data_IF_903904824539
#
_entry.id   IF_903904824539
#
_cell.length_a   1.000
_cell.length_b   1.000
_cell.length_c   1.000
_cell.angle_alpha   90.00
_cell.angle_beta   90.00
_cell.angle_gamma   90.00
#
_symmetry.space_group_name_H-M   'P 1'
#
loop_
_entity.id
_entity.type
_entity.pdbx_description
1 polymer ?
#
# COMPACT_ATOMS: atom_id res chain seq x y z
N UNK A 1 -44.99 5.72 18.34
CA UNK A 1 -44.31 5.70 17.32
C UNK A 1 -43.66 7.30 17.42
N UNK A 2 -42.40 7.36 17.49
CA UNK A 2 -41.90 8.82 16.92
C UNK A 2 -40.59 9.30 17.50
N UNK A 3 -39.81 7.76 17.10
CA UNK A 3 -38.16 8.58 17.76
C UNK A 3 -36.83 8.14 16.99
N UNK A 4 -37.35 7.77 15.47
CA UNK A 4 -36.00 7.39 15.13
C UNK A 4 -35.53 7.67 14.10
N UNK A 5 -36.04 9.29 13.33
CA UNK A 5 -35.28 9.91 12.25
C UNK A 5 -34.41 10.53 12.44
N UNK A 6 -33.68 11.43 14.09
CA UNK A 6 -32.95 12.05 14.19
C UNK A 6 -31.42 11.92 14.24
N UNK A 7 -31.48 10.72 14.39
CA UNK A 7 -29.89 10.29 14.72
C UNK A 7 -29.08 9.83 13.09
N UNK A 8 -29.49 10.19 11.87
CA UNK A 8 -28.76 9.72 10.30
C UNK A 8 -27.95 10.88 10.37
N UNK A 9 -28.49 11.96 10.48
CA UNK A 9 -28.40 13.62 9.72
C UNK A 9 -27.18 14.27 10.53
N UNK A 10 -27.24 13.88 11.71
CA UNK A 10 -25.81 14.19 12.51
C UNK A 10 -24.57 13.70 12.49
N UNK A 11 -24.54 12.47 12.00
CA UNK A 11 -23.74 11.54 12.38
C UNK A 11 -22.49 12.33 10.48
N UNK A 12 -23.72 12.84 9.55
CA UNK A 12 -22.41 13.13 7.97
C UNK A 12 -21.75 14.51 8.48
N UNK A 13 -22.56 15.19 9.26
CA UNK A 13 -21.45 15.92 9.80
C UNK A 13 -20.35 16.32 10.75
N UNK A 14 -19.96 15.16 11.67
CA UNK A 14 -18.99 14.81 12.17
C UNK A 14 -17.37 14.73 11.34
N UNK A 15 -18.28 14.13 10.00
CA UNK A 15 -16.86 14.04 8.95
C UNK A 15 -16.29 15.35 8.13
N UNK A 16 -17.40 16.15 8.50
CA UNK A 16 -16.69 17.56 8.11
C UNK A 16 -15.96 17.71 8.96
N UNK A 17 -15.15 17.64 10.04
CA UNK A 17 -14.27 18.02 10.82
C UNK A 17 -12.97 17.44 11.28
N UNK A 18 -13.69 15.75 11.18
CA UNK A 18 -12.27 15.18 10.81
C UNK A 18 -11.08 15.47 9.84
N UNK A 19 -10.08 16.12 10.21
CA UNK A 19 -9.54 16.24 9.04
C UNK A 19 -9.48 15.82 7.47
N UNK A 20 -9.72 17.00 6.64
CA UNK A 20 -9.78 16.14 5.35
C UNK A 20 -8.57 15.37 4.88
N UNK A 21 -7.75 15.14 5.69
CA UNK A 21 -6.87 14.68 5.67
C UNK A 21 -6.47 13.25 5.58
N UNK A 22 -7.40 12.55 6.36
CA UNK A 22 -7.14 11.26 6.39
C UNK A 22 -8.30 10.54 6.06
N UNK A 23 -8.97 10.94 4.77
CA UNK A 23 -9.67 9.11 4.35
C UNK A 23 -9.36 9.73 2.52
N UNK A 24 -8.14 8.93 2.51
CA UNK A 24 -7.86 8.73 1.18
C UNK A 24 -7.68 7.06 1.25
N UNK A 25 -7.65 5.94 -0.15
CA UNK A 25 -6.70 6.36 -1.33
C UNK A 25 -6.97 7.53 -2.21
N UNK A 26 -6.04 7.73 -3.00
CA UNK A 26 -5.70 9.09 -3.40
C UNK A 26 -5.64 8.06 -5.15
N UNK A 27 -6.10 8.55 -6.18
CA UNK A 27 -6.24 8.28 -7.21
C UNK A 27 -5.40 9.00 -8.27
N UNK A 28 -4.60 8.11 -8.34
CA UNK A 28 -3.43 8.77 -9.69
C UNK A 28 -3.67 8.32 -11.17
N UNK A 29 -3.92 9.39 -11.65
CA UNK A 29 -3.81 9.32 -13.51
C UNK A 29 -2.85 8.90 -13.49
N UNK A 30 -2.34 8.06 -14.64
CA UNK A 30 -1.29 7.67 -15.42
C UNK A 30 -1.81 7.74 -16.59
N UNK A 31 -1.32 8.51 -17.67
CA UNK A 31 -1.32 8.55 -18.87
C UNK A 31 -0.28 8.61 -19.85
N UNK A 32 -0.70 7.18 -20.39
CA UNK A 32 0.21 6.62 -21.52
C UNK A 32 1.08 7.16 -22.20
N UNK A 33 2.41 6.82 -22.00
CA UNK A 33 3.60 6.84 -22.48
C UNK A 33 4.34 6.78 -24.12
N UNK A 34 3.62 5.49 -24.64
CA UNK A 34 4.86 4.78 -25.50
C UNK A 34 3.93 4.71 -26.67
N UNK A 35 2.57 5.16 -27.26
CA UNK A 35 2.37 4.78 -28.35
C UNK A 35 1.61 6.33 -28.94
N UNK A 36 1.52 6.26 -30.05
CA UNK A 36 1.44 7.72 -31.41
C UNK A 36 -0.33 8.18 -31.33
N UNK A 37 -0.82 7.28 -30.34
CA UNK A 37 -2.04 7.97 -30.63
C UNK A 37 -2.68 8.81 -29.39
N UNK A 38 -2.26 9.11 -28.44
CA UNK A 38 -2.06 10.18 -27.11
C UNK A 38 -1.50 11.66 -27.82
N UNK A 39 -2.23 12.94 -27.44
CA UNK A 39 -2.21 14.23 -27.92
C UNK A 39 -0.78 14.75 -26.95
N UNK A 40 -0.56 14.30 -25.85
CA UNK A 40 0.43 14.56 -25.34
C UNK A 40 2.24 13.62 -24.77
N UNK A 41 2.45 13.60 -25.96
CA UNK A 41 4.09 13.10 -26.14
C UNK A 41 4.94 13.25 -24.64
N UNK A 42 5.78 11.83 -24.58
CA UNK A 42 7.08 12.33 -23.94
C UNK A 42 7.71 14.08 -24.12
N UNK A 43 8.08 13.75 -24.89
CA UNK A 43 8.98 15.12 -25.62
C UNK A 43 8.17 16.63 -24.57
N UNK A 44 6.58 16.63 -25.53
CA UNK A 44 6.12 17.87 -25.12
C UNK A 44 5.06 17.80 -24.24
N UNK A 45 5.00 16.63 -23.12
CA UNK A 45 4.54 16.09 -21.67
C UNK A 45 4.03 17.21 -21.18
N UNK A 46 4.86 18.05 -20.42
CA UNK A 46 4.90 19.46 -19.46
C UNK A 46 4.12 20.45 -20.02
N UNK A 47 4.35 20.84 -21.44
CA UNK A 47 4.32 21.65 -22.32
C UNK A 47 2.07 21.45 -22.48
N UNK A 48 2.15 20.06 -22.71
CA UNK A 48 0.96 19.95 -22.91
C UNK A 48 -0.16 20.09 -21.64
N UNK A 49 0.64 19.53 -20.39
CA UNK A 49 -0.07 19.68 -19.20
C UNK A 49 -0.19 20.99 -18.84
N UNK A 50 0.54 22.31 -19.00
CA UNK A 50 0.09 23.88 -18.97
C UNK A 50 -1.06 24.30 -19.80
N UNK A 51 -1.03 23.74 -21.09
CA UNK A 51 -1.73 24.16 -21.84
C UNK A 51 -3.34 23.46 -21.22
N UNK A 52 -3.40 22.42 -20.70
CA UNK A 52 -4.73 21.84 -20.30
C UNK A 52 -5.02 21.45 -19.25
N UNK A 53 -4.16 22.90 -18.23
CA UNK A 53 -4.55 22.51 -16.63
C UNK A 53 -5.77 22.41 -16.33
N UNK A 54 -6.76 23.64 -17.03
CA UNK A 54 -7.75 23.82 -16.45
C UNK A 54 -9.08 22.20 -16.62
N UNK A 55 -8.40 21.73 -17.73
CA UNK A 55 -9.49 20.29 -17.90
C UNK A 55 -8.67 19.33 -16.86
N UNK A 56 -7.69 19.35 -16.65
CA UNK A 56 -6.25 17.88 -15.71
C UNK A 56 -7.85 18.65 -14.66
N UNK A 57 -7.65 19.71 -13.89
CA UNK A 57 -7.99 20.25 -12.69
C UNK A 57 -9.23 19.65 -12.37
N UNK A 58 -10.07 19.80 -13.66
CA UNK A 58 -11.46 19.18 -13.32
C UNK A 58 -12.07 17.80 -13.52
N UNK A 59 -10.89 16.89 -13.89
CA UNK A 59 -10.88 15.59 -13.88
C UNK A 59 -10.74 14.89 -12.35
N UNK A 60 -11.62 13.74 -12.35
CA UNK A 60 -11.48 13.03 -10.84
C UNK A 60 -10.70 12.95 -10.04
N UNK A 61 -9.26 13.15 -10.59
CA UNK A 61 -8.43 12.31 -9.92
C UNK A 61 -7.60 13.21 -8.53
N UNK A 62 -6.69 13.67 -7.68
CA UNK A 62 -6.13 13.91 -6.46
C UNK A 62 -3.98 14.00 -7.33
N UNK A 63 -3.86 13.38 -8.37
CA UNK A 63 -2.78 14.19 -8.88
C UNK A 63 -2.38 13.00 -10.33
N UNK A 64 -1.35 13.33 -10.97
CA UNK A 64 -1.04 12.61 -12.22
C UNK A 64 0.65 11.73 -11.88
N UNK A 65 0.69 10.81 -12.85
CA UNK A 65 1.92 10.42 -13.02
C UNK A 65 2.31 11.04 -14.70
N UNK A 66 3.72 11.59 -14.09
CA UNK A 66 4.39 12.52 -15.47
C UNK A 66 6.03 11.39 -15.86
N UNK A 67 5.96 11.10 -17.02
CA UNK A 67 7.17 11.06 -17.41
C UNK A 67 7.43 11.60 -18.28
N UNK A 68 9.04 11.75 -18.76
CA UNK A 68 10.00 12.80 -19.31
C UNK A 68 11.11 12.10 -20.08
N UNK A 69 11.34 12.99 -20.67
CA UNK A 69 12.67 11.90 -21.60
C UNK A 69 13.83 11.07 -21.14
N UNK A 70 13.95 11.93 -20.00
CA UNK A 70 15.05 11.30 -19.26
C UNK A 70 14.66 9.47 -18.51
N UNK A 71 13.20 9.79 -18.46
CA UNK A 71 12.63 8.70 -17.92
C UNK A 71 12.72 7.41 -18.07
N UNK A 72 13.37 7.18 -19.49
CA UNK A 72 13.57 6.20 -20.43
C UNK A 72 15.39 6.05 -20.44
N UNK A 73 16.08 6.73 -19.69
CA UNK A 73 17.43 6.91 -19.85
C UNK A 73 18.09 6.67 -17.95
N UNK A 74 17.52 7.62 -17.17
CA UNK A 74 18.08 7.40 -15.82
C UNK A 74 19.23 6.16 -15.55
N UNK A 75 18.22 4.62 -15.88
CA UNK A 75 19.34 3.48 -15.47
C UNK A 75 19.94 3.05 -16.94
N UNK A 76 19.78 3.35 -17.91
CA UNK A 76 20.43 3.23 -19.29
C UNK A 76 22.57 3.23 -18.82
N UNK A 77 22.98 2.12 -19.15
CA UNK A 77 24.54 2.28 -19.35
C UNK A 77 24.86 3.74 -20.17
N UNK A 78 26.07 4.37 -20.02
CA UNK A 78 26.44 5.73 -20.54
C UNK A 78 25.87 6.86 -20.66
N UNK A 79 24.52 6.57 -19.63
CA UNK A 79 23.57 8.22 -19.70
C UNK A 79 23.38 8.37 -18.35
N UNK A 80 24.34 9.83 -18.44
CA UNK A 80 23.86 10.97 -17.22
C UNK A 80 23.30 12.11 -17.52
N UNK A 81 22.60 11.99 -16.56
CA UNK A 81 21.64 13.61 -16.35
C UNK A 81 21.76 14.05 -15.53
N UNK A 82 22.17 15.83 -16.09
CA UNK A 82 21.99 17.27 -15.04
C UNK A 82 20.63 17.35 -14.27
N UNK A 83 20.79 17.93 -13.01
CA UNK A 83 19.83 18.43 -12.47
C UNK A 83 18.96 19.45 -13.29
N UNK A 84 19.76 20.22 -14.08
CA UNK A 84 19.06 20.79 -14.85
C UNK A 84 18.91 20.56 -15.85
N UNK A 85 19.09 19.39 -16.37
CA UNK A 85 18.47 19.02 -17.78
C UNK A 85 16.77 18.54 -17.22
N UNK A 86 17.07 17.70 -16.20
CA UNK A 86 15.68 16.95 -15.29
C UNK A 86 14.76 17.88 -15.13
N UNK A 87 15.17 19.46 -14.24
CA UNK A 87 14.24 20.29 -13.26
C UNK A 87 14.14 21.47 -14.63
N UNK A 88 14.54 21.58 -15.66
CA UNK A 88 13.96 22.14 -17.17
C UNK A 88 12.92 21.63 -17.64
N UNK A 89 12.55 19.93 -17.44
CA UNK A 89 11.38 19.68 -17.90
C UNK A 89 10.10 19.37 -16.72
N UNK A 90 10.27 19.57 -15.46
CA UNK A 90 9.72 19.59 -14.11
C UNK A 90 9.43 20.95 -13.84
N UNK A 91 9.93 21.78 -13.53
CA UNK A 91 10.24 23.28 -12.81
C UNK A 91 9.00 23.69 -13.56
N UNK A 92 8.84 24.55 -15.14
CA UNK A 92 7.40 24.38 -15.26
C UNK A 92 6.03 24.18 -14.46
N UNK A 93 6.08 22.81 -13.94
CA UNK A 93 5.07 22.37 -13.16
C UNK A 93 4.88 22.66 -12.07
N UNK A 94 5.37 23.45 -11.35
CA UNK A 94 5.82 23.79 -9.99
C UNK A 94 4.58 25.16 -9.46
N UNK A 95 3.77 24.37 -9.04
CA UNK A 95 2.76 25.42 -8.29
C UNK A 95 1.48 26.12 -9.35
N UNK A 96 1.59 25.24 -10.70
CA UNK A 96 0.32 25.00 -11.29
C UNK A 96 -0.87 24.15 -10.98
N UNK A 97 -0.93 23.07 -10.20
CA UNK A 97 -1.86 22.02 -9.68
C UNK A 97 -2.26 22.71 -8.60
N UNK A 98 -3.66 22.69 -8.19
CA UNK A 98 -4.20 23.30 -6.87
C UNK A 98 -5.06 22.04 -6.68
N UNK A 99 -5.82 20.91 -7.82
CA UNK A 99 -6.33 19.71 -7.18
C UNK A 99 -5.48 18.33 -7.26
N UNK A 100 -4.68 18.79 -8.14
CA UNK A 100 -3.77 17.33 -8.38
C UNK A 100 -2.83 18.03 -7.53
N UNK A 101 -2.56 17.47 -5.89
CA UNK A 101 -1.31 17.75 -5.21
C UNK A 101 -0.50 16.59 -5.13
N UNK A 102 -0.98 15.31 -5.40
CA UNK A 102 -0.20 14.00 -5.58
C UNK A 102 0.31 13.41 -6.92
N UNK A 103 1.20 14.63 -7.10
CA UNK A 103 1.87 14.05 -8.61
C UNK A 103 3.39 13.08 -8.29
N UNK A 104 3.19 12.58 -9.66
CA UNK A 104 5.11 11.57 -9.66
C UNK A 104 5.48 11.99 -10.38
N UNK A 105 7.00 11.91 -10.65
CA UNK A 105 7.26 11.29 -11.86
C UNK A 105 7.84 9.78 -11.95
N UNK A 106 7.47 9.39 -13.25
CA UNK A 106 7.56 8.13 -13.82
C UNK A 106 9.15 8.09 -14.31
N UNK A 107 9.74 7.11 -13.99
CA UNK A 107 10.80 6.28 -14.34
C UNK A 107 10.65 5.21 -15.03
N UNK A 108 11.37 4.37 -16.12
CA UNK A 108 10.95 3.39 -16.58
C UNK A 108 12.37 2.69 -16.38
N UNK A 109 11.90 1.63 -16.19
CA UNK A 109 13.29 0.65 -15.98
C UNK A 109 13.75 0.52 -18.17
N UNK A 110 15.10 0.53 -17.33
CA UNK A 110 16.12 0.67 -18.67
C UNK A 110 17.72 -0.10 -18.41
N UNK A 111 17.44 -1.39 -18.91
CA UNK A 111 18.46 -2.74 -18.86
C UNK A 111 20.12 -1.70 -18.25
N UNK A 112 20.12 -1.88 -16.72
CA UNK A 112 21.21 -0.96 -16.30
C UNK A 112 22.75 -1.51 -16.31
N UNK A 113 22.29 -2.59 -17.05
CA UNK A 113 23.80 -3.47 -17.79
C UNK A 113 23.91 -4.68 -16.47
N UNK A 114 25.47 -5.08 -16.15
CA UNK A 114 25.69 -6.12 -15.06
C UNK A 114 25.40 -5.04 -13.74
N UNK A 115 24.98 -6.10 -12.40
CA UNK A 115 24.42 -5.03 -11.53
C UNK A 115 26.30 -5.08 -10.44
N UNK A 116 27.09 -5.56 -10.80
CA UNK A 116 28.53 -5.96 -10.51
C UNK A 116 28.78 -4.78 -11.08
N UNK A 117 29.00 -3.83 -12.17
CA UNK A 117 29.51 -2.62 -12.77
C UNK A 117 29.57 -1.29 -11.87
N UNK A 118 30.17 -1.23 -10.88
CA UNK A 118 30.16 -0.01 -10.25
C UNK A 118 30.13 1.33 -10.62
N UNK A 119 30.60 1.48 -11.77
CA UNK A 119 31.06 2.38 -12.58
C UNK A 119 29.60 2.97 -13.21
N UNK A 120 28.88 1.88 -13.85
CA UNK A 120 27.45 2.00 -14.38
C UNK A 120 26.86 2.46 -13.23
N UNK A 121 27.02 1.92 -12.06
CA UNK A 121 25.67 2.16 -10.75
C UNK A 121 25.60 3.15 -10.36
N UNK A 122 26.97 3.63 -10.05
CA UNK A 122 27.70 5.05 -9.53
C UNK A 122 26.65 6.25 -10.59
N UNK A 123 26.76 5.87 -11.86
CA UNK A 123 25.86 6.87 -12.49
C UNK A 123 24.29 6.61 -12.24
N UNK A 124 23.83 6.00 -12.51
CA UNK A 124 22.71 5.69 -11.84
C UNK A 124 22.40 6.03 -11.25
N UNK A 125 22.83 6.08 -9.44
CA UNK A 125 22.55 6.58 -8.74
C UNK A 125 22.29 7.89 -8.41
N UNK A 126 23.50 8.40 -9.45
CA UNK A 126 24.01 10.23 -9.30
C UNK A 126 22.81 10.52 -10.03
N UNK A 127 22.22 10.06 -11.19
CA UNK A 127 21.12 10.10 -11.76
C UNK A 127 19.83 9.90 -10.72
N UNK A 128 19.13 9.01 -10.15
CA UNK A 128 18.23 8.97 -9.34
C UNK A 128 18.41 10.24 -8.21
N UNK A 129 19.72 10.92 -8.13
CA UNK A 129 19.83 11.51 -6.77
C UNK A 129 19.46 13.16 -7.55
N UNK A 130 19.70 13.49 -8.51
CA UNK A 130 19.27 14.23 -9.48
C UNK A 130 17.85 14.76 -10.13
N UNK A 131 17.37 13.59 -9.83
CA UNK A 131 15.87 13.45 -10.18
C UNK A 131 15.10 13.54 -9.09
N UNK A 132 15.53 12.75 -7.99
CA UNK A 132 15.15 13.21 -6.70
C UNK A 132 15.13 14.94 -6.14
N UNK A 133 16.09 15.57 -6.51
CA UNK A 133 16.03 16.99 -6.18
C UNK A 133 15.25 17.70 -6.90
N UNK A 134 15.55 17.36 -8.57
CA UNK A 134 14.86 17.92 -9.81
C UNK A 134 13.03 17.69 -9.16
N UNK A 135 12.50 16.82 -9.07
CA UNK A 135 11.05 16.12 -8.58
C UNK A 135 10.70 16.54 -7.72
N UNK A 136 11.62 17.46 -6.34
CA UNK A 136 11.47 18.11 -4.84
C UNK A 136 11.31 18.79 -5.09
N UNK A 137 12.10 19.76 -6.21
CA UNK A 137 11.92 21.04 -6.21
C UNK A 137 10.57 21.85 -7.42
N UNK A 138 10.26 21.00 -8.28
CA UNK A 138 9.21 20.74 -8.56
C UNK A 138 7.86 20.83 -8.01
N UNK A 139 7.69 20.26 -6.81
CA UNK A 139 6.83 20.06 -5.64
C UNK A 139 6.22 18.84 -6.16
N UNK A 140 6.63 18.19 -6.65
CA UNK A 140 6.30 16.21 -6.81
C UNK A 140 5.87 15.51 -5.83
N UNK A 141 5.77 14.37 -5.02
CA UNK A 141 5.43 14.08 -4.19
C UNK A 141 6.18 12.86 -4.25
N UNK A 142 6.79 12.53 -4.93
CA UNK A 142 7.40 11.29 -5.17
C UNK A 142 8.00 11.02 -6.62
N UNK A 143 8.16 9.48 -6.68
CA UNK A 143 8.58 8.71 -8.08
C UNK A 143 8.49 7.60 -8.23
N UNK A 144 7.30 7.18 -9.62
CA UNK A 144 6.68 5.96 -10.07
C UNK A 144 7.57 5.02 -10.60
N UNK A 145 8.24 4.22 -9.72
CA UNK A 145 9.24 2.99 -10.42
C UNK A 145 8.19 2.18 -11.51
N UNK A 146 8.53 2.44 -12.73
CA UNK A 146 7.48 1.18 -14.44
C UNK A 146 9.08 0.38 -14.15
N UNK A 147 8.72 -0.92 -13.68
CA UNK A 147 10.02 -1.78 -13.33
C UNK A 147 9.36 -2.76 -14.30
N UNK A 148 8.77 -2.66 -15.25
CA UNK A 148 8.36 -3.51 -16.16
C UNK A 148 9.48 -4.09 -17.18
N UNK A 149 9.48 -5.24 -17.79
CA UNK A 149 10.48 -5.87 -18.45
C UNK A 149 10.00 -5.33 -20.12
N UNK A 150 10.49 -4.31 -20.19
CA UNK A 150 10.10 -4.06 -21.59
C UNK A 150 11.49 -5.25 -22.78
N UNK A 151 12.36 -4.03 -23.18
CA UNK A 151 13.03 -4.52 -24.56
C UNK A 151 14.41 -4.82 -23.78
N UNK A 152 14.45 -6.00 -22.51
CA UNK A 152 15.30 -5.67 -21.05
C UNK A 152 15.73 -7.09 -20.96
N UNK A 153 16.93 -7.24 -20.91
CA UNK A 153 17.76 -8.32 -19.56
C UNK A 153 18.05 -7.76 -18.59
N UNK A 154 18.13 -7.78 -17.54
CA UNK A 154 18.25 -7.75 -16.37
C UNK A 154 17.51 -7.96 -14.82
N UNK A 155 16.22 -8.92 -15.23
CA UNK A 155 15.72 -9.29 -13.78
C UNK A 155 15.34 -10.91 -13.95
N UNK A 156 15.50 -11.21 -15.02
CA UNK A 156 15.79 -12.97 -14.76
C UNK A 156 17.24 -13.59 -14.79
N UNK A 157 17.44 -14.40 -14.04
CA UNK A 157 18.62 -15.06 -13.46
C UNK A 157 18.48 -16.98 -13.80
N UNK A 158 19.34 -17.39 -14.79
CA UNK A 158 20.38 -16.99 -15.27
C UNK A 158 20.12 -16.10 -16.86
N UNK A 159 18.87 -16.48 -17.62
CA UNK A 159 18.32 -16.30 -18.96
C UNK A 159 19.37 -14.64 -19.35
N UNK A 160 19.22 -13.36 -19.07
CA UNK A 160 20.13 -12.13 -18.74
C UNK A 160 21.69 -12.15 -18.58
N UNK A 161 21.95 -12.85 -17.72
CA UNK A 161 23.57 -12.92 -17.52
C UNK A 161 24.00 -14.25 -17.85
N UNK A 162 24.02 -14.58 -19.32
CA UNK A 162 24.83 -15.66 -19.92
C UNK A 162 26.05 -15.66 -19.35
N UNK A 163 26.32 -17.06 -18.90
CA UNK A 163 28.09 -17.11 -18.87
C UNK A 163 28.49 -16.69 -17.73
N UNK A 164 27.65 -15.92 -16.46
CA UNK A 164 28.40 -15.47 -15.46
C UNK A 164 28.72 -16.70 -14.29
N UNK A 165 29.57 -16.93 -13.61
CA UNK A 165 30.20 -17.68 -12.60
C UNK A 165 29.96 -17.55 -11.55
N UNK A 166 28.75 -16.20 -11.25
CA UNK A 166 27.90 -15.69 -9.93
C UNK A 166 26.81 -16.77 -10.10
N UNK A 167 26.22 -17.07 -8.53
CA UNK A 167 25.38 -17.73 -7.96
C UNK A 167 24.24 -16.64 -8.05
N UNK A 168 22.68 -17.49 -8.51
CA UNK A 168 21.58 -16.29 -8.06
C UNK A 168 21.40 -15.61 -7.06
N UNK A 169 21.89 -16.24 -5.52
CA UNK A 169 22.06 -15.15 -4.69
C UNK A 169 22.92 -14.35 -4.67
N UNK A 170 23.98 -14.17 -5.28
CA UNK A 170 25.06 -13.45 -5.48
C UNK A 170 24.46 -12.32 -6.27
N UNK A 171 23.87 -12.19 -7.28
CA UNK A 171 22.88 -11.82 -8.01
C UNK A 171 21.83 -10.94 -7.15
N UNK A 172 20.46 -11.60 -6.56
CA UNK A 172 20.42 -11.56 -5.36
C UNK A 172 20.67 -9.96 -4.41
N UNK A 173 21.79 -10.45 -4.00
CA UNK A 173 22.40 -9.98 -2.91
C UNK A 173 22.67 -8.55 -3.06
N UNK A 174 23.30 -8.61 -4.68
CA UNK A 174 23.28 -7.35 -5.86
C UNK A 174 22.78 -6.07 -6.06
N UNK A 175 21.24 -6.93 -6.16
CA UNK A 175 19.77 -6.30 -6.70
C UNK A 175 19.18 -6.08 -5.72
N UNK A 176 19.67 -6.22 -4.13
CA UNK A 176 19.36 -5.10 -3.11
C UNK A 176 20.18 -4.56 -2.51
N UNK A 177 21.63 -4.43 -3.21
CA UNK A 177 22.11 -3.31 -2.72
C UNK A 177 21.67 -2.78 -3.41
N UNK A 178 21.76 -2.79 -4.53
CA UNK A 178 21.88 -1.32 -6.15
C UNK A 178 20.10 -0.74 -5.78
N UNK A 179 19.30 -1.51 -4.70
CA UNK A 179 17.85 -0.69 -4.52
C UNK A 179 18.53 0.01 -3.53
N UNK A 180 19.01 -0.32 -2.68
CA UNK A 180 19.45 0.33 -1.49
C UNK A 180 20.10 1.69 -1.38
N UNK A 181 21.09 1.13 -2.27
CA UNK A 181 21.81 2.68 -2.97
C UNK A 181 20.65 3.77 -3.56
N UNK A 182 19.87 3.52 -4.30
CA UNK A 182 19.18 4.63 -5.18
C UNK A 182 18.03 4.94 -4.02
N UNK A 183 17.30 4.39 -3.04
CA UNK A 183 16.88 4.48 -2.11
C UNK A 183 17.13 5.59 -1.37
N UNK A 184 18.82 5.12 -0.60
CA UNK A 184 19.63 6.31 0.02
C UNK A 184 19.67 7.62 -0.73
N UNK A 185 19.68 7.46 -1.78
CA UNK A 185 20.52 8.64 -2.95
C UNK A 185 19.39 9.91 -2.64
N UNK A 186 17.95 8.77 -3.33
CA UNK A 186 16.61 9.94 -3.13
C UNK A 186 16.49 10.29 -1.67
N UNK A 187 16.49 9.85 -0.74
CA UNK A 187 15.90 10.13 0.62
C UNK A 187 16.99 11.38 1.30
N UNK A 188 18.64 10.99 0.75
CA UNK A 188 19.40 12.16 1.44
C UNK A 188 19.03 13.57 0.99
N UNK A 189 17.98 13.90 -0.29
CA UNK A 189 17.62 15.03 -0.85
C UNK A 189 16.15 14.83 -0.60
N UNK A 190 15.26 14.29 -0.88
CA UNK A 190 13.87 14.31 -0.62
C UNK A 190 13.52 13.29 0.69
N UNK A 191 13.79 13.10 1.56
CA UNK A 191 13.78 12.75 3.18
C UNK A 191 12.06 11.98 2.59
N UNK A 192 10.74 12.45 2.29
CA UNK A 192 9.77 12.44 2.56
C UNK A 192 9.38 11.25 1.16
N UNK A 193 9.80 11.06 0.34
CA UNK A 193 10.01 10.91 -1.48
C UNK A 193 9.15 9.48 -0.82
N UNK A 194 7.76 9.17 -1.66
CA UNK A 194 6.96 8.37 -2.40
C UNK A 194 7.55 7.85 -3.33
N UNK A 195 7.38 6.47 -3.28
CA UNK A 195 8.39 5.49 -4.07
C UNK A 195 7.50 4.52 -4.49
N UNK A 196 6.48 4.67 -5.59
CA UNK A 196 5.63 3.54 -6.13
C UNK A 196 5.82 2.68 -7.27
N UNK A 197 6.16 1.32 -7.01
CA UNK A 197 6.52 0.51 -8.11
C UNK A 197 5.62 -0.02 -8.35
N UNK A 198 5.59 -0.52 -9.78
CA UNK A 198 4.24 -1.16 -10.43
C UNK A 198 4.22 -2.66 -10.15
N UNK A 199 5.32 -3.56 -10.08
CA UNK A 199 5.47 -4.59 -9.47
C UNK A 199 6.13 -4.43 -7.97
N UNK A 200 5.97 -4.71 -7.20
CA UNK A 200 6.28 -5.45 -5.71
C UNK A 200 6.99 -6.71 -6.15
N UNK A 201 7.47 -7.00 -4.75
CA UNK A 201 8.42 -8.51 -4.42
C UNK A 201 7.26 -9.67 -5.23
N UNK A 202 6.16 -9.94 -5.03
CA UNK A 202 5.36 -10.83 -5.56
C UNK A 202 5.57 -11.40 -6.68
N UNK A 203 6.56 -11.17 -7.48
CA UNK A 203 6.80 -11.47 -9.07
C UNK A 203 8.05 -12.78 -8.80
N UNK A 204 9.42 -12.46 -7.81
CA UNK A 204 10.26 -12.67 -7.14
C UNK A 204 10.07 -13.85 -6.23
N UNK A 205 8.95 -14.34 -5.63
CA UNK A 205 8.93 -15.44 -4.32
C UNK A 205 7.66 -16.54 -5.38
N UNK A 206 8.44 -17.21 -5.36
CA UNK A 206 7.67 -18.58 -5.81
C UNK A 206 6.63 -19.17 -5.66
N UNK A 207 6.50 -18.98 -3.75
CA UNK A 207 5.34 -19.45 -3.30
C UNK A 207 3.93 -18.43 -3.63
N UNK A 208 3.98 -17.60 -4.64
CA UNK A 208 2.81 -17.04 -5.06
C UNK A 208 1.44 -17.05 -5.06
N UNK A 209 0.97 -17.13 -4.48
CA UNK A 209 -0.41 -17.97 -4.96
C UNK A 209 -0.93 -17.34 -6.52
N UNK A 210 -1.33 -17.94 -7.17
CA UNK A 210 -2.36 -17.30 -8.38
C UNK A 210 -3.23 -16.16 -8.39
N UNK A 211 -3.87 -16.22 -7.37
CA UNK A 211 -4.78 -15.16 -7.29
C UNK A 211 -4.09 -14.16 -6.83
N UNK A 212 -2.82 -13.87 -6.36
CA UNK A 212 -1.43 -12.47 -6.71
C UNK A 212 -1.55 -12.35 -8.02
N UNK A 213 -1.26 -12.87 -8.43
CA UNK A 213 -0.91 -12.79 -10.29
C UNK A 213 -1.75 -12.65 -11.17
N UNK A 214 -2.87 -13.40 -10.86
CA UNK A 214 -4.22 -14.08 -11.82
C UNK A 214 -3.56 -14.50 -13.11
N UNK A 215 -2.82 -15.08 -12.69
CA UNK A 215 -1.92 -15.95 -14.13
C UNK A 215 -1.64 -14.90 -15.23
N UNK A 216 -1.26 -13.59 -15.01
CA UNK A 216 -1.04 -12.55 -15.81
C UNK A 216 0.49 -12.87 -16.26
N UNK A 217 1.35 -13.39 -15.99
CA UNK A 217 2.63 -13.84 -15.42
C UNK A 217 2.90 -15.10 -15.84
N UNK A 218 1.60 -16.15 -16.32
CA UNK A 218 1.59 -17.94 -16.78
C UNK A 218 2.80 -17.71 -17.38
N UNK A 219 3.82 -18.49 -17.39
CA UNK A 219 5.03 -19.57 -17.60
C UNK A 219 5.70 -19.11 -18.47
N UNK A 220 6.78 -18.24 -17.98
CA UNK A 220 8.39 -17.85 -18.44
C UNK A 220 9.21 -17.67 -17.27
N UNK A 221 9.34 -16.64 -16.71
CA UNK A 221 10.09 -16.65 -15.86
C UNK A 221 9.77 -16.06 -14.44
N UNK A 222 10.14 -16.46 -13.10
CA UNK A 222 10.84 -16.21 -11.84
C UNK A 222 11.32 -14.22 -12.56
N UNK A 223 10.83 -13.20 -11.64
CA UNK A 223 11.90 -12.47 -12.13
C UNK A 223 12.77 -12.27 -10.65
N UNK A 224 13.87 -13.20 -10.66
CA UNK A 224 14.72 -12.98 -9.65
C UNK A 224 14.94 -12.19 -9.03
N UNK A 225 15.52 -10.82 -9.82
CA UNK A 225 16.01 -10.37 -9.30
C UNK A 225 15.30 -8.67 -8.81
N UNK A 226 13.84 -8.78 -9.06
CA UNK A 226 13.15 -7.76 -9.06
C UNK A 226 12.71 -7.51 -7.19
N UNK A 227 12.28 -8.76 -7.03
CA UNK A 227 11.98 -8.84 -5.60
C UNK A 227 13.24 -8.32 -4.47
N UNK A 228 14.37 -8.53 -4.86
CA UNK A 228 15.67 -8.30 -3.75
C UNK A 228 15.68 -6.76 -3.78
N UNK A 229 15.71 -6.40 -5.32
CA UNK A 229 15.81 -4.34 -5.61
C UNK A 229 14.35 -4.16 -4.72
N UNK A 230 13.07 -4.15 -5.02
CA UNK A 230 12.60 -4.07 -3.69
C UNK A 230 12.52 -4.16 -2.52
N UNK A 231 12.95 -5.10 -2.19
CA UNK A 231 13.48 -5.23 -0.87
C UNK A 231 14.82 -4.27 -0.16
N UNK A 232 15.47 -3.91 -0.98
CA UNK A 232 16.46 -2.87 -1.59
C UNK A 232 16.27 -1.46 -1.47
N UNK A 233 15.17 -1.38 -1.74
CA UNK A 233 14.11 0.08 -1.99
C UNK A 233 13.64 0.47 -0.24
N UNK A 234 12.84 -0.77 0.16
CA UNK A 234 12.63 -0.60 1.49
C UNK A 234 13.57 -0.51 2.86
N UNK A 235 14.35 -1.31 2.59
CA UNK A 235 16.29 -1.02 3.36
C UNK A 235 16.20 0.50 4.00
N UNK A 236 16.86 0.84 2.54
CA UNK A 236 17.21 2.03 2.01
C UNK A 236 16.23 3.62 2.52
N UNK A 237 14.56 3.00 2.72
CA UNK A 237 13.94 4.31 3.17
C UNK A 237 14.01 5.19 4.06
N UNK A 238 14.71 4.73 5.17
CA UNK A 238 14.78 5.33 6.47
C UNK A 238 13.24 5.58 6.82
N UNK A 239 13.51 6.25 7.88
CA UNK A 239 11.75 6.49 8.56
C UNK A 239 10.69 7.31 7.91
N UNK A 240 11.33 8.09 7.14
CA UNK A 240 10.12 9.26 6.56
C UNK A 240 9.79 8.88 5.29
N UNK A 241 10.23 8.19 4.63
CA UNK A 241 9.97 8.08 3.35
C UNK A 241 9.04 6.55 2.89
N UNK A 242 8.07 6.64 1.83
CA UNK A 242 7.26 5.84 1.51
C UNK A 242 7.22 4.43 0.76
N UNK A 243 7.22 3.37 0.79
CA UNK A 243 7.66 2.22 -0.52
C UNK A 243 5.70 1.68 -0.41
N UNK A 244 5.82 1.77 -1.83
CA UNK A 244 4.44 1.32 -1.94
C UNK A 244 4.66 0.15 -2.97
N UNK A 245 4.00 -0.80 -3.22
CA UNK A 245 3.08 -1.84 -4.12
C UNK A 245 2.34 -1.79 -5.03
N UNK A 246 2.77 -1.42 -5.74
CA UNK A 246 1.70 -0.93 -7.14
C UNK A 246 0.78 -1.98 -7.40
N UNK A 247 0.93 -3.12 -6.94
CA UNK A 247 0.32 -4.19 -7.62
C UNK A 247 -0.67 -4.10 -8.85
N UNK A 248 -0.03 -4.37 -10.05
CA UNK A 248 0.17 -4.13 -11.63
C UNK A 248 0.02 -5.55 -11.96
N UNK A 249 -1.91 -5.66 -11.98
CA UNK A 249 -2.65 -6.92 -12.51
C UNK A 249 -3.64 -6.85 -13.37
N UNK A 250 -4.08 -6.86 -14.23
CA UNK A 250 -5.12 -6.10 -14.85
C UNK A 250 -6.21 -7.08 -14.82
N UNK A 251 -6.27 -8.25 -14.21
CA UNK A 251 -7.47 -8.81 -14.18
C UNK A 251 -8.23 -8.70 -12.81
N UNK A 252 -7.89 -8.37 -12.12
CA UNK A 252 -8.42 -7.59 -10.70
C UNK A 252 -10.04 -7.29 -10.98
N UNK A 253 -11.00 -7.78 -10.37
CA UNK A 253 -12.26 -7.28 -10.47
C UNK A 253 -13.15 -7.28 -9.15
N UNK A 254 -13.09 -8.38 -8.06
CA UNK A 254 -14.26 -8.41 -7.18
C UNK A 254 -13.59 -7.73 -6.07
N UNK A 255 -14.55 -8.00 -5.29
CA UNK A 255 -13.61 -7.39 -3.57
C UNK A 255 -12.90 -8.20 -2.76
N UNK A 256 -12.89 -9.90 -3.56
CA UNK A 256 -12.25 -10.71 -2.85
C UNK A 256 -11.00 -10.68 -3.40
N UNK A 257 -10.53 -10.51 -5.25
CA UNK A 257 -9.38 -10.36 -5.74
C UNK A 257 -8.41 -9.35 -5.28
N UNK A 258 -9.09 -8.41 -4.67
CA UNK A 258 -8.33 -7.04 -4.05
C UNK A 258 -8.10 -7.54 -2.72
N UNK A 259 -8.94 -8.06 -1.81
CA UNK A 259 -8.61 -8.35 -0.97
C UNK A 259 -7.86 -9.68 -0.38
N UNK A 260 -8.06 -10.80 -1.21
CA UNK A 260 -6.69 -12.24 -1.13
C UNK A 260 -5.34 -11.44 -1.34
N UNK A 261 -5.31 -10.56 -2.84
CA UNK A 261 -3.93 -9.81 -2.93
C UNK A 261 -2.82 -9.38 -1.67
N UNK A 262 -4.31 -8.12 -1.06
CA UNK A 262 -3.66 -7.38 -0.19
C UNK A 262 -3.10 -8.17 1.09
N UNK A 263 -3.89 -8.75 1.58
CA UNK A 263 -3.37 -10.16 2.74
C UNK A 263 -2.29 -10.44 2.31
N UNK A 264 -2.43 -11.12 1.39
CA UNK A 264 -0.81 -11.54 0.95
C UNK A 264 0.51 -11.10 0.81
N UNK A 265 0.43 -10.08 -0.33
CA UNK A 265 1.39 -8.98 -0.21
C UNK A 265 1.82 -7.96 0.86
N UNK A 266 0.79 -7.52 1.68
CA UNK A 266 0.53 -7.18 3.30
C UNK A 266 1.55 -7.63 4.46
N UNK A 267 0.99 -9.07 4.51
CA UNK A 267 1.20 -10.14 5.67
C UNK A 267 1.61 -11.19 4.78
N UNK A 268 1.19 -12.33 4.02
CA UNK A 268 1.36 -13.47 3.60
C UNK A 268 2.99 -13.53 3.06
N UNK A 269 3.59 -12.75 2.28
CA UNK A 269 4.94 -12.85 1.51
C UNK A 269 6.11 -12.75 2.88
N UNK A 270 5.78 -12.04 3.97
CA UNK A 270 6.97 -12.15 4.88
C UNK A 270 6.33 -13.26 6.11
N UNK A 271 5.35 -13.36 5.87
CA UNK A 271 4.93 -14.76 6.89
C UNK A 271 6.24 -15.80 7.31
N UNK A 272 6.19 -16.50 7.92
CA UNK A 272 7.24 -17.89 8.73
C UNK A 272 6.84 -19.07 7.62
N UNK A 273 4.70 -19.00 7.24
CA UNK A 273 4.69 -19.83 5.97
C UNK A 273 5.35 -19.98 4.54
N UNK A 274 5.72 -18.52 3.92
CA UNK A 274 6.11 -18.15 2.53
C UNK A 274 7.65 -18.52 2.92
N UNK A 275 8.04 -17.76 3.75
CA UNK A 275 9.93 -17.65 4.27
C UNK A 275 10.04 -17.33 2.79
N UNK A 276 9.76 -16.34 2.33
CA UNK A 276 10.46 -15.24 1.17
C UNK A 276 11.85 -15.74 1.17
N UNK A 277 12.32 -15.96 0.40
CA UNK A 277 14.12 -15.94 1.16
C UNK A 277 14.89 -14.82 0.67
N UNK A 278 14.12 -13.29 0.16
CA UNK A 278 15.04 -12.47 -0.11
C UNK A 278 14.39 -11.58 0.95
N UNK A 279 13.52 -11.67 1.80
CA UNK A 279 13.16 -11.00 2.48
C UNK A 279 13.60 -11.39 4.58
N UNK A 280 14.50 -10.34 5.02
CA UNK A 280 15.52 -11.01 6.03
C UNK A 280 14.75 -11.02 7.58
N UNK A 281 15.12 -11.56 8.21
CA UNK A 281 14.19 -11.70 9.40
C UNK A 281 14.11 -10.61 10.11
N UNK A 282 15.02 -9.40 10.10
CA UNK A 282 14.74 -8.22 11.07
C UNK A 282 13.49 -7.46 10.16
N UNK A 283 13.33 -7.34 8.63
CA UNK A 283 12.39 -6.85 7.44
C UNK A 283 11.11 -7.31 7.91
N UNK A 284 10.98 -9.01 7.99
CA UNK A 284 9.89 -9.89 8.33
C UNK A 284 9.33 -8.70 9.17
N UNK A 285 9.60 -8.79 10.41
CA UNK A 285 9.32 -8.25 11.76
C UNK A 285 8.43 -7.13 11.58
N UNK A 286 8.66 -6.24 10.83
CA UNK A 286 7.88 -4.99 10.31
C UNK A 286 7.66 -5.01 8.85
N UNK A 287 7.33 -5.40 8.45
CA UNK A 287 7.32 -6.15 7.10
C UNK A 287 5.55 -5.00 6.93
N UNK A 288 5.10 -5.26 7.67
CA UNK A 288 3.45 -4.82 7.26
C UNK A 288 3.35 -3.33 7.28
N UNK A 289 4.04 -2.70 7.97
CA UNK A 289 4.00 -1.24 8.30
C UNK A 289 5.57 -0.88 7.52
N UNK A 290 5.95 -1.72 7.16
CA UNK A 290 7.16 -0.82 5.95
C UNK A 290 6.15 -0.74 4.10
N UNK A 291 5.75 -1.33 4.03
CA UNK A 291 5.45 -1.71 2.74
C UNK A 291 4.41 -0.93 2.39
N UNK A 292 3.52 -0.38 1.88
CA UNK A 292 2.10 0.25 1.25
C UNK A 292 1.32 -0.94 0.46
N UNK A 293 0.27 -1.18 -0.12
CA UNK A 293 -0.35 -1.88 -1.18
C UNK A 293 -1.45 -0.84 -1.84
N UNK A 294 -1.15 -0.97 -3.20
CA UNK A 294 -1.70 -0.37 -3.88
C UNK A 294 -1.95 -0.96 -4.79
N UNK A 295 -2.91 -0.51 -5.98
CA UNK A 295 -3.33 -1.22 -7.05
C UNK A 295 -3.52 -0.78 -8.38
N UNK A 296 -3.24 -1.43 -9.43
CA UNK A 296 -3.24 -0.77 -10.77
C UNK A 296 -4.85 -0.87 -11.39
N UNK A 297 -5.39 0.15 -11.81
CA UNK A 297 -6.12 -0.19 -12.54
C UNK A 297 -6.15 0.57 -14.22
N UNK A 298 -7.31 -0.08 -14.82
CA UNK A 298 -7.06 -0.04 -16.72
C UNK A 298 -8.40 0.15 -17.34
N UNK A 299 -8.23 1.29 -18.18
CA UNK A 299 -9.72 1.42 -19.48
C UNK A 299 -9.39 0.30 -20.17
N UNK A 300 -9.26 -0.69 -20.43
CA UNK A 300 -9.02 -1.98 -21.62
C UNK A 300 -9.22 -3.03 -20.99
N UNK A 301 -9.68 -3.49 -21.97
CA UNK A 301 -10.03 -4.69 -22.09
C UNK A 301 -8.42 -5.78 -22.46
N UNK A 302 -7.28 -6.07 -21.49
CA UNK A 302 -6.03 -6.27 -22.01
C UNK A 302 -6.40 -7.74 -22.25
N UNK A 303 -6.63 -8.67 -21.41
CA UNK A 303 -7.10 -10.39 -21.63
C UNK A 303 -8.49 -10.97 -22.18
N UNK A 304 -8.77 -11.80 -23.15
CA UNK A 304 -9.63 -12.24 -23.56
C UNK A 304 -10.50 -12.93 -21.95
N UNK A 305 -11.67 -12.77 -21.98
CA UNK A 305 -12.40 -13.23 -21.07
C UNK A 305 -12.57 -11.97 -19.67
N UNK A 306 -11.86 -10.94 -19.85
CA UNK A 306 -11.81 -9.85 -18.88
C UNK A 306 -12.45 -8.51 -19.53
N UNK A 307 -13.34 -8.19 -19.83
CA UNK A 307 -14.10 -7.36 -20.49
C UNK A 307 -14.19 -5.77 -19.52
N UNK A 308 -13.62 -4.77 -20.35
CA UNK A 308 -13.84 -3.64 -19.73
C UNK A 308 -14.67 -2.14 -19.96
N UNK A 309 -15.20 -1.61 -18.99
CA UNK A 309 -16.42 -0.62 -19.60
C UNK A 309 -16.31 0.31 -18.61
N UNK A 310 -17.33 1.62 -18.44
CA UNK A 310 -18.01 2.04 -17.63
C UNK A 310 -18.28 1.73 -16.40
N UNK A 311 -19.27 0.41 -16.32
CA UNK A 311 -19.83 0.55 -15.40
C UNK A 311 -18.95 -0.74 -14.23
N UNK A 312 -17.98 -1.91 -15.49
CA UNK A 312 -16.77 -2.43 -14.46
C UNK A 312 -15.90 -1.93 -13.96
N UNK A 313 -15.85 -0.39 -14.79
CA UNK A 313 -14.30 0.57 -13.91
C UNK A 313 -15.29 0.66 -12.96
N UNK A 314 -15.92 1.35 -12.96
CA UNK A 314 -17.05 1.66 -11.42
C UNK A 314 -16.57 1.17 -10.24
N UNK A 315 -17.33 -0.07 -10.14
CA UNK A 315 -17.21 -1.31 -9.26
C UNK A 315 -15.33 -1.87 -9.23
N UNK A 316 -14.83 -1.78 -10.01
CA UNK A 316 -12.94 -2.07 -9.97
C UNK A 316 -12.51 -1.12 -9.07
N UNK A 317 -13.01 0.39 -9.44
CA UNK A 317 -12.15 1.08 -8.73
C UNK A 317 -12.45 0.95 -6.89
N UNK A 318 -13.91 1.30 -7.12
CA UNK A 318 -15.13 1.24 -5.16
C UNK A 318 -13.83 -0.14 -5.02
N UNK A 319 -13.40 -1.25 -5.52
CA UNK A 319 -12.78 -2.52 -4.48
C UNK A 319 -11.53 -1.85 -4.32
N UNK A 320 -10.76 -1.54 -5.28
CA UNK A 320 -8.92 -0.83 -5.59
C UNK A 320 -8.59 0.07 -4.23
N UNK A 321 -9.90 1.01 -4.43
CA UNK A 321 -9.52 2.02 -3.51
C UNK A 321 -10.25 1.75 -2.02
N UNK A 322 -11.16 0.85 -1.84
CA UNK A 322 -11.60 0.14 -0.52
C UNK A 322 -10.14 -0.46 0.30
N UNK A 323 -9.67 -1.21 -0.56
CA UNK A 323 -8.54 -1.88 -0.40
C UNK A 323 -7.25 -1.46 -0.15
N UNK A 324 -6.82 -0.46 -0.80
CA UNK A 324 -5.12 -0.27 -1.24
C UNK A 324 -5.09 1.14 0.42
N UNK A 325 -3.67 0.79 0.78
CA UNK A 325 -2.98 2.09 1.89
C UNK A 325 -3.16 3.16 1.46
N UNK A 326 -2.80 4.01 0.65
CA UNK A 326 -2.77 5.25 0.18
C UNK A 326 -3.01 5.64 -0.94
N UNK A 327 -2.58 5.01 -1.87
CA UNK A 327 -2.96 5.12 -3.16
C UNK A 327 -3.52 3.78 -4.49
N UNK A 328 -4.21 4.35 -5.49
CA UNK A 328 -4.42 3.68 -6.31
C UNK A 328 -4.19 4.67 -7.90
N UNK A 329 -3.58 3.48 -8.60
CA UNK A 329 -3.01 4.19 -10.47
C UNK A 329 -4.36 3.66 -11.39
N UNK A 330 -4.50 4.49 -12.19
CA UNK A 330 -5.35 4.44 -13.02
C UNK A 330 -4.18 4.58 -14.41
N UNK A 331 -4.27 3.41 -14.82
CA UNK A 331 -3.42 3.91 -16.40
C UNK A 331 -4.64 3.73 -17.86
N UNK A 332 -3.98 4.56 -18.44
CA UNK A 332 -4.84 5.09 -19.75
C UNK A 332 -4.07 4.06 -21.16
N UNK A 333 -3.98 3.55 -21.78
CA UNK A 333 -3.86 3.43 -23.26
C UNK A 333 -4.03 4.42 -24.34
N UNK A 334 -4.94 4.60 -24.69
CA UNK A 334 -5.35 5.21 -25.89
C UNK A 334 -5.74 6.98 -25.08
N UNK A 335 -6.82 6.97 -24.23
CA UNK A 335 -7.53 7.83 -23.42
C UNK A 335 -7.05 9.34 -23.18
N UNK A 336 -7.26 9.74 -23.54
CA UNK A 336 -6.22 11.26 -23.45
C UNK A 336 -7.17 11.85 -22.20
N UNK A 337 -7.03 11.87 -21.20
CA UNK A 337 -7.64 12.78 -19.74
C UNK A 337 -7.50 14.30 -19.83
N UNK A 338 -5.89 14.44 -20.06
CA UNK A 338 -5.63 15.50 -19.92
C UNK A 338 -6.21 16.80 -21.31
N UNK A 339 -6.65 16.07 -22.56
CA UNK A 339 -7.05 16.70 -23.02
C UNK A 339 -8.92 16.67 -23.07
N UNK A 340 -9.12 18.63 -23.06
CA UNK A 340 -10.98 18.70 -23.73
C UNK A 340 -11.62 17.66 -24.27
N UNK A 341 -12.62 17.42 -24.03
CA UNK A 341 -13.56 16.32 -25.11
C UNK A 341 -12.87 15.18 -25.75
N UNK A 342 -11.88 14.74 -25.00
CA UNK A 342 -11.16 13.57 -25.14
C UNK A 342 -11.78 12.03 -24.23
N UNK A 343 -12.36 12.57 -23.55
CA UNK A 343 -12.44 11.76 -22.54
C UNK A 343 -14.45 11.73 -22.85
N UNK A 344 -15.31 10.39 -22.70
CA UNK A 344 -16.48 9.92 -22.63
C UNK A 344 -16.91 10.47 -21.25
N UNK A 345 -18.23 11.39 -21.27
CA UNK A 345 -19.01 11.37 -19.72
C UNK A 345 -19.31 10.51 -18.75
N UNK A 346 -19.72 9.61 -19.47
CA UNK A 346 -19.67 8.36 -18.47
C UNK A 346 -18.40 7.30 -17.68
N UNK A 347 -17.41 8.01 -18.22
CA UNK A 347 -15.90 7.19 -17.78
C UNK A 347 -15.57 8.15 -16.87
N UNK A 348 -15.75 9.36 -17.10
CA UNK A 348 -15.61 10.75 -15.72
C UNK A 348 -16.67 10.34 -14.78
N UNK A 349 -17.79 10.12 -15.04
CA UNK A 349 -19.03 9.46 -13.93
C UNK A 349 -18.69 8.65 -13.28
N UNK A 350 -17.88 7.38 -13.61
CA UNK A 350 -17.89 6.39 -13.15
C UNK A 350 -16.55 6.65 -11.96
N UNK A 351 -15.56 7.52 -12.57
CA UNK A 351 -14.51 7.35 -11.78
C UNK A 351 -14.91 8.67 -10.37
N UNK A 352 -15.58 9.40 -10.40
CA UNK A 352 -16.13 10.59 -9.82
C UNK A 352 -16.80 9.93 -8.55
N UNK A 353 -17.79 8.88 -8.93
CA UNK A 353 -18.73 8.00 -8.27
C UNK A 353 -17.97 6.75 -7.19
N UNK A 354 -17.11 6.18 -8.33
CA UNK A 354 -16.48 5.17 -7.41
C UNK A 354 -15.26 5.91 -6.13
N UNK A 355 -14.77 7.24 -6.12
CA UNK A 355 -14.06 8.07 -5.53
C UNK A 355 -15.01 8.01 -3.95
N UNK A 356 -16.60 9.02 -4.55
CA UNK A 356 -16.94 9.09 -3.53
C UNK A 356 -17.30 8.07 -2.59
N UNK A 357 -17.71 6.72 -3.18
CA UNK A 357 -18.49 5.83 -2.35
C UNK A 357 -17.21 5.26 -1.69
N UNK A 358 -15.71 4.99 -2.31
CA UNK A 358 -14.60 5.00 -1.17
C UNK A 358 -14.43 5.51 -0.31
N UNK A 359 -14.56 7.03 -0.79
CA UNK A 359 -14.10 8.12 0.74
C UNK A 359 -15.14 7.85 1.45
N UNK A 360 -16.78 7.78 1.49
CA UNK A 360 -17.40 7.38 2.16
C UNK A 360 -17.71 5.63 2.90
N UNK A 361 -17.22 4.77 2.16
CA UNK A 361 -17.04 3.30 2.70
C UNK A 361 -15.89 3.53 4.01
N UNK A 362 -14.74 4.14 3.36
CA UNK A 362 -13.50 4.47 4.66
C UNK A 362 -13.95 5.43 5.81
N UNK A 363 -14.41 6.64 5.77
CA UNK A 363 -14.91 7.02 6.86
C UNK A 363 -16.16 6.54 7.50
N UNK A 364 -16.90 5.98 7.08
CA UNK A 364 -17.47 4.65 7.53
C UNK A 364 -17.04 3.69 8.86
N UNK A 365 -15.78 2.92 7.91
CA UNK A 365 -15.14 1.79 9.09
C UNK A 365 -14.19 2.83 9.89
N UNK A 366 -13.65 3.55 9.29
CA UNK A 366 -13.49 4.30 10.83
C UNK A 366 -13.94 4.98 12.05
N UNK A 367 -14.83 5.42 11.66
CA UNK A 367 -15.91 5.68 12.71
C UNK A 367 -16.71 4.48 13.23
N UNK A 368 -16.55 3.28 12.80
CA UNK A 368 -16.88 1.58 13.41
C UNK A 368 -15.72 0.94 13.70
N UNK A 369 -14.46 0.97 13.26
CA UNK A 369 -13.29 0.82 13.76
C UNK A 369 -12.80 1.19 14.94
N UNK A 370 -13.14 2.31 15.44
CA UNK A 370 -13.52 2.74 17.10
C UNK A 370 -14.55 1.73 18.14
N UNK A 371 -15.12 0.77 17.04
CA UNK A 371 -16.08 0.18 18.38
C UNK A 371 -15.60 -1.41 17.66
N UNK A 372 -14.75 -1.88 16.82
CA UNK A 372 -15.30 -3.52 16.37
C UNK A 372 -13.44 -3.89 15.94
N UNK A 373 -12.30 -3.31 16.77
CA UNK A 373 -11.09 -4.28 16.35
C UNK A 373 -11.84 -5.40 17.67
N UNK A 374 -11.94 -6.27 17.73
CA UNK A 374 -12.36 -7.58 18.69
C UNK A 374 -11.67 -7.46 19.83
N UNK A 375 -11.70 -6.64 20.71
CA UNK A 375 -11.08 -7.29 22.32
C UNK A 375 -12.11 -7.96 22.25
N UNK A 376 -11.06 -9.70 22.70
CA UNK A 376 -11.77 -10.45 23.08
C UNK A 376 -11.10 -11.27 24.14
N UNK A 377 -11.85 -11.38 25.36
CA UNK A 377 -11.99 -12.21 26.39
C UNK A 377 -12.51 -13.86 26.66
N UNK A 378 -11.78 -14.98 26.51
CA UNK A 378 -12.59 -16.34 26.55
C UNK A 378 -12.13 -16.52 28.58
N UNK A 379 -13.14 -16.85 28.95
CA UNK A 379 -13.17 -17.93 30.19
C UNK A 379 -13.17 -18.78 30.56
N UNK A 380 -12.60 -19.75 30.81
CA UNK A 380 -12.65 -21.14 30.45
C UNK A 380 -11.99 -22.29 31.47
N UNK A 381 -12.95 -23.51 32.01
CA UNK A 381 -14.63 -23.66 32.13
C UNK A 381 -15.30 -22.41 32.58
N UNK A 382 -16.29 -21.98 31.98
CA UNK A 382 -17.35 -21.25 32.10
C UNK A 382 -18.89 -22.01 31.56
N UNK A 383 -19.25 -22.29 33.00
CA UNK A 383 -19.21 -22.50 34.33
C UNK A 383 -18.26 -23.20 34.99
N UNK A 384 -17.61 -22.31 36.22
CA UNK A 384 -16.43 -22.69 36.92
C UNK A 384 -16.90 -23.74 38.12
N UNK A 385 -16.34 -24.87 38.12
CA UNK A 385 -16.72 -25.56 39.70
C UNK A 385 -15.70 -25.29 40.74
N UNK A 386 -14.26 -24.51 40.34
CA UNK A 386 -13.45 -24.50 41.34
C UNK A 386 -12.40 -23.00 40.59
N UNK A 387 -11.71 -23.21 39.22
CA UNK A 387 -11.41 -22.26 38.38
C UNK A 387 -11.13 -22.35 37.18
N UNK A 388 -10.61 -21.51 36.56
CA UNK A 388 -10.88 -20.68 35.15
C UNK A 388 -9.66 -20.22 34.79
N UNK A 389 -9.34 -20.35 32.95
CA UNK A 389 -8.41 -19.49 32.93
C UNK A 389 -9.35 -18.36 32.08
N UNK A 390 -8.60 -17.32 32.19
CA UNK A 390 -9.18 -16.12 31.43
C UNK A 390 -7.86 -15.80 30.48
N UNK A 391 -7.96 -15.68 29.13
CA UNK A 391 -7.32 -15.67 28.13
C UNK A 391 -7.74 -14.35 27.31
N UNK A 392 -6.74 -13.42 26.74
CA UNK A 392 -6.77 -12.12 25.99
C UNK A 392 -5.51 -12.03 25.38
N UNK A 393 -5.39 -11.77 24.00
CA UNK A 393 -4.77 -10.55 23.15
C UNK A 393 -4.19 -9.37 23.64
N UNK A 394 -3.31 -8.75 23.78
CA UNK A 394 -3.07 -7.31 23.68
C UNK A 394 -1.82 -7.43 22.50
N UNK A 395 -2.58 -5.82 21.52
CA UNK A 395 -1.62 -5.59 20.27
C UNK A 395 -0.73 -4.61 20.16
N UNK A 396 -0.43 -4.29 21.92
CA UNK A 396 0.46 -2.95 22.33
C UNK A 396 0.84 -3.20 23.39
N UNK A 397 2.12 -3.32 23.85
CA UNK A 397 2.08 -3.19 25.73
C UNK A 397 1.14 -2.18 26.35
N UNK A 398 0.78 -2.52 27.17
CA UNK A 398 -0.86 -1.71 27.76
C UNK A 398 -1.03 -2.08 28.70
N UNK A 399 -1.47 -1.26 29.70
CA UNK A 399 -1.85 -1.19 31.33
C UNK A 399 -3.08 -2.15 31.20
N UNK A 400 -2.89 -3.47 32.37
CA UNK A 400 -4.14 -4.14 32.27
C UNK A 400 -4.68 -4.82 33.42
N UNK A 401 -6.34 -4.61 33.77
CA UNK A 401 -6.62 -4.67 35.09
C UNK A 401 -7.51 -5.44 34.61
N UNK A 402 -8.18 -6.62 35.76
CA UNK A 402 -9.25 -7.50 35.80
C UNK A 402 -9.44 -7.36 37.21
N UNK A 403 -10.87 -7.81 37.00
CA UNK A 403 -11.89 -7.48 38.56
C UNK A 403 -12.92 -8.21 38.27
N UNK A 404 -13.33 -8.67 39.77
CA UNK A 404 -14.61 -9.62 39.39
C UNK A 404 -15.39 -8.60 40.47
N UNK A 405 -16.81 -8.95 39.65
CA UNK A 405 -17.93 -8.00 39.97
C UNK A 405 -19.16 -8.80 40.86
N UNK A 406 -19.97 -9.10 41.68
CA UNK A 406 -21.14 -9.06 42.28
C UNK A 406 -22.42 -8.68 41.36
N UNK A 407 -23.50 -9.35 41.73
CA UNK A 407 -24.79 -8.56 40.65
C UNK A 407 -25.08 -7.43 40.88
N UNK A 408 -24.51 -6.47 42.02
CA UNK A 408 -24.80 -5.59 42.62
C UNK A 408 -23.79 -4.53 41.77
N UNK A 409 -22.95 -4.51 41.23
CA UNK A 409 -22.16 -4.33 40.65
C UNK A 409 -20.59 -3.52 41.48
N UNK A 410 -20.70 -4.37 42.94
CA UNK A 410 -19.35 -4.09 43.86
C UNK A 410 -18.06 -5.15 43.24
N UNK A 411 -17.15 -4.10 43.19
CA UNK A 411 -15.89 -5.35 42.79
C UNK A 411 -15.86 -6.11 44.58
N UNK A 412 -15.77 -7.44 43.94
CA UNK A 412 -14.94 -8.21 45.07
C UNK A 412 -13.93 -9.14 45.27
N UNK A 413 -13.42 -8.92 43.77
CA UNK A 413 -11.64 -9.48 44.05
C UNK A 413 -10.80 -8.80 42.64
N UNK A 414 -9.54 -8.19 42.61
CA UNK A 414 -8.71 -7.52 41.60
C UNK A 414 -8.18 -9.00 41.53
N UNK A 415 -7.84 -9.12 40.32
CA UNK A 415 -6.81 -10.43 39.72
C UNK A 415 -5.68 -9.91 39.07
N UNK A 416 -5.85 -8.93 38.43
CA UNK A 416 -4.52 -8.50 37.44
C UNK A 416 -4.87 -6.53 37.65
N UNK A 417 -3.16 -6.19 37.88
CA UNK A 417 -3.04 -4.72 37.52
C UNK A 417 -1.98 -4.62 37.38
N UNK A 418 -1.58 -4.70 36.06
CA UNK A 418 -0.01 -4.22 35.81
C UNK A 418 0.15 -4.19 34.25
N UNK A 419 1.04 -3.55 34.00
CA UNK A 419 1.80 -3.06 32.68
C UNK A 419 1.98 -4.67 32.01
N UNK A 420 1.85 -5.19 31.02
CA UNK A 420 1.81 -6.25 29.99
C UNK A 420 2.41 -6.35 28.56
N UNK A 421 3.33 -7.05 28.43
CA UNK A 421 3.46 -6.27 26.99
C UNK A 421 2.64 -7.56 25.87
N UNK A 422 3.34 -6.83 24.21
CA UNK A 422 2.38 -6.90 23.52
C UNK A 422 2.25 -8.59 23.26
N UNK A 423 1.65 -9.35 22.78
CA UNK A 423 0.84 -10.98 22.76
C UNK A 423 -0.27 -11.38 23.73
N UNK A 424 -0.41 -12.97 23.39
CA UNK A 424 -1.21 -13.39 23.97
C UNK A 424 -1.13 -13.56 25.40
N UNK A 425 -1.96 -13.37 26.61
CA UNK A 425 -1.94 -13.68 27.71
C UNK A 425 -3.15 -14.51 28.25
N UNK A 426 -2.46 -15.52 29.54
CA UNK A 426 -3.44 -16.60 30.03
C UNK A 426 -3.36 -15.89 31.43
N UNK A 427 -4.28 -15.90 32.33
CA UNK A 427 -4.56 -15.81 33.74
C UNK A 427 -5.31 -16.72 34.66
N UNK A 428 -4.58 -17.48 35.42
CA UNK A 428 -5.35 -18.26 36.36
C UNK A 428 -6.16 -17.62 36.96
N UNK A 429 -7.21 -18.30 37.44
CA UNK A 429 -8.72 -17.42 37.99
C UNK A 429 -9.29 -18.97 39.05
N UNK A 430 -8.91 -18.65 40.74
CA UNK A 430 -9.54 -19.22 41.61
C UNK A 430 -10.69 -19.08 42.01
N UNK A 431 -11.81 -19.63 41.55
CA UNK A 431 -12.90 -19.59 42.32
C UNK A 431 -13.62 -20.12 43.61
N UNK A 432 -12.46 -20.41 44.36
CA UNK A 432 -13.26 -21.78 45.35
C UNK A 432 -13.45 -21.19 46.43
N UNK A 433 -13.09 -19.65 46.72
CA UNK A 433 -14.29 -19.12 47.62
C UNK A 433 -15.78 -17.97 47.15
N UNK A 434 -15.26 -18.34 45.90
CA UNK A 434 -16.61 -17.57 45.76
C UNK A 434 -18.39 -19.11 45.54
N UNK A 435 -19.08 -18.04 46.23
CA UNK A 435 -20.34 -18.74 46.17
C UNK A 435 -21.09 -19.50 45.04
N UNK A 436 -21.91 -20.19 44.49
CA UNK A 436 -22.83 -20.62 43.28
C UNK A 436 -23.55 -19.11 43.37
N UNK A 437 -23.23 -18.68 42.24
CA UNK A 437 -24.15 -17.67 41.20
C UNK A 437 -23.37 -17.31 40.35
N UNK A 438 -24.13 -16.27 40.01
CA UNK A 438 -23.74 -15.43 38.76
C UNK A 438 -22.71 -14.12 39.14
N UNK A 439 -21.60 -13.91 38.09
CA UNK A 439 -20.55 -12.83 39.06
C UNK A 439 -20.09 -12.62 37.53
N UNK A 440 -19.46 -10.81 37.41
CA UNK A 440 -18.90 -10.36 36.45
C UNK A 440 -17.71 -10.32 36.33
N UNK A 441 -16.28 -10.59 35.19
CA UNK A 441 -15.44 -9.85 35.18
C UNK A 441 -15.29 -9.31 34.11
N UNK A 442 -14.81 -8.02 34.60
CA UNK A 442 -14.23 -7.09 33.71
C UNK A 442 -13.18 -7.12 33.72
N UNK A 443 -12.25 -6.74 32.36
CA UNK A 443 -11.19 -6.62 31.89
C UNK A 443 -11.13 -5.09 31.67
N UNK A 444 -10.15 -4.69 31.46
CA UNK A 444 -9.74 -2.98 31.02
C UNK A 444 -8.70 -3.27 30.51
N UNK A 445 -8.46 -2.60 29.34
CA UNK A 445 -6.78 -3.29 28.65
C UNK A 445 -6.90 -1.31 27.75
N UNK A 446 -5.83 -0.66 28.40
CA UNK A 446 -5.38 0.52 27.52
C UNK A 446 -7.44 1.75 27.75
N UNK A 447 -7.91 1.83 28.57
CA UNK A 447 -8.86 2.59 28.19
C UNK A 447 -10.20 1.86 28.41
N UNK A 448 -9.72 0.54 27.65
CA UNK A 448 -11.12 -0.56 27.28
C UNK A 448 -11.39 -1.66 27.95
N UNK A 449 -12.63 -1.39 28.27
CA UNK A 449 -13.21 -2.25 28.69
C UNK A 449 -14.40 -3.15 28.50
N UNK A 450 -14.12 -4.51 28.58
CA UNK A 450 -15.04 -5.80 28.11
C UNK A 450 -15.57 -6.23 29.71
N UNK A 451 -16.85 -6.57 29.59
CA UNK A 451 -17.37 -7.80 30.57
C UNK A 451 -17.99 -8.78 30.47
N UNK A 452 -17.45 -9.81 31.07
CA UNK A 452 -17.98 -11.32 30.62
C UNK A 452 -18.59 -11.81 31.95
N UNK A 453 -19.57 -12.66 31.36
CA UNK A 453 -20.57 -13.52 32.64
C UNK A 453 -19.72 -14.68 33.03
N UNK A 454 -19.22 -14.36 34.45
CA UNK A 454 -19.03 -15.71 35.09
C UNK A 454 -19.66 -16.36 35.91
N UNK A 455 -20.29 -17.82 35.70
CA UNK A 455 -20.72 -18.58 36.58
C UNK A 455 -20.21 -19.73 37.16
N UNK A 456 -19.93 -19.47 38.61
CA UNK A 456 -20.26 -20.63 39.40
C UNK A 456 -21.18 -21.28 40.03
N UNK A 457 -20.65 -22.68 39.64
CA UNK A 457 -21.38 -23.98 39.64
C UNK A 457 -20.99 -24.92 40.67
N UNK A 458 -20.96 -24.83 41.63
CA UNK A 458 -19.82 -26.10 42.61
C UNK A 458 -21.15 -27.50 42.84
N UNK A 459 -21.21 -28.26 42.62
CA UNK A 459 -22.28 -29.63 43.03
C UNK A 459 -21.88 -29.88 44.53
#
# INVERSE_FOLDING_TARGET
>A
MKTKIFFFLTNIALCVHAQQNDCPPYLILLQGGTNYTQSCGVDTRTKCVIQNINTIESMPFDGMSLNMVASWGLMKPGQSFSYNAIYNELGPLKGIFKKFTKNFVTVNINNPGDLFDDVVWNTVISNFKNLAQAAKDAGLVGIFFDNEEYDLKWMNFPEDYPGTTKTVKQYQDQSELRGKQIMQAIVSIFPKAIILVYHGPYLSEPKTPSYVTMQQVAGASYYELLGPFFVGLVEGKGTQATVIDGGEVYQYRTASDFKKSYDWRKDGIASSNTNCAFISQSLRSIWHNSVNISFGVYNRAWKTGYPMNPGIMKTTLINALTQSDSYVWYYTESDDWAIPGKMPQQWIDSVSYAKSVAANNRCLTSIVATDEQKFKVDIYPNPSNQSSVISYQLINNSEVKISVYDLLGKEIMKLAEENQNAGGHQLNFNAENLKNGVYFIKVIISGREITEKFIVNKN
#
